data_IF_452080728920
#
_entry.id   IF_452080728920
#
_cell.length_a   1.000
_cell.length_b   1.000
_cell.length_c   1.000
_cell.angle_alpha   90.00
_cell.angle_beta   90.00
_cell.angle_gamma   90.00
#
_symmetry.space_group_name_H-M   'P 1'
#
loop_
_entity.id
_entity.type
_entity.pdbx_description
1 polymer ?
#
# COMPACT_ATOMS: atom_id res chain seq x y z
N UNK A 1 -1.61 11.53 13.96
CA UNK A 1 -1.09 9.99 13.87
C UNK A 1 -0.41 10.01 15.10
N UNK A 2 0.43 10.73 16.00
CA UNK A 2 1.29 11.44 17.27
C UNK A 2 0.41 10.35 18.20
N UNK A 3 -0.74 11.20 18.38
CA UNK A 3 -1.72 10.95 19.48
C UNK A 3 -1.86 9.88 19.65
N UNK A 4 -2.16 9.05 18.17
CA UNK A 4 -2.70 7.75 18.74
C UNK A 4 -1.29 6.60 19.32
N UNK A 5 -0.41 6.61 18.70
CA UNK A 5 0.94 6.48 19.29
C UNK A 5 1.04 6.75 20.64
N UNK A 6 0.86 7.04 21.34
CA UNK A 6 0.89 7.93 22.53
C UNK A 6 -0.18 6.58 23.58
N UNK A 7 -1.35 6.82 22.58
CA UNK A 7 -2.53 6.14 23.11
C UNK A 7 -2.19 4.44 22.98
N UNK A 8 -1.74 4.15 22.14
CA UNK A 8 -1.54 2.69 21.65
C UNK A 8 0.26 2.24 23.14
N UNK A 9 0.89 3.14 23.54
CA UNK A 9 2.08 3.36 24.25
C UNK A 9 1.25 2.82 25.60
N UNK A 10 0.56 3.91 26.19
CA UNK A 10 -0.27 3.84 27.34
C UNK A 10 -1.37 2.80 27.86
N UNK A 11 -1.81 2.16 26.52
CA UNK A 11 -2.77 0.88 27.21
C UNK A 11 -1.87 -0.91 26.89
N UNK A 12 -0.98 -0.59 26.05
CA UNK A 12 0.38 -1.90 26.10
C UNK A 12 0.78 -1.86 27.63
N UNK A 13 0.88 -3.14 27.40
CA UNK A 13 1.66 -4.09 28.81
C UNK A 13 3.00 -3.59 28.57
N UNK A 14 3.59 -3.90 29.82
CA UNK A 14 5.16 -3.87 30.08
C UNK A 14 5.73 -4.98 28.76
N UNK A 15 6.65 -4.72 27.84
CA UNK A 15 7.03 -5.31 26.72
C UNK A 15 5.85 -5.82 25.83
N UNK A 16 5.29 -4.95 25.61
CA UNK A 16 4.32 -5.02 24.37
C UNK A 16 4.14 -4.68 22.78
N UNK A 17 3.91 -5.21 21.92
CA UNK A 17 4.30 -4.75 20.64
C UNK A 17 3.45 -4.06 20.27
N UNK A 18 3.93 -2.97 18.96
CA UNK A 18 3.06 -2.56 18.08
C UNK A 18 3.25 -2.89 17.01
N UNK A 19 2.58 -3.00 16.03
CA UNK A 19 2.70 -2.79 14.51
C UNK A 19 2.31 -2.32 13.89
N UNK A 20 3.04 -1.38 13.14
CA UNK A 20 3.26 -0.30 11.97
C UNK A 20 3.01 -0.85 10.81
N UNK A 21 1.83 -0.87 9.80
CA UNK A 21 1.64 -1.49 8.84
C UNK A 21 0.89 -0.70 7.41
N UNK A 22 1.94 -0.30 6.64
CA UNK A 22 0.78 0.74 5.83
C UNK A 22 1.19 0.90 4.27
N UNK A 23 1.05 0.74 3.15
CA UNK A 23 1.36 0.80 1.67
C UNK A 23 2.17 1.78 1.81
N UNK A 24 3.39 1.88 0.64
CA UNK A 24 4.07 2.75 0.72
C UNK A 24 3.96 3.35 -0.55
N UNK A 25 3.79 5.12 -0.48
CA UNK A 25 3.74 5.93 -1.92
C UNK A 25 4.82 5.29 -3.15
N UNK A 26 5.08 4.07 -3.89
CA UNK A 26 6.03 4.04 -4.67
C UNK A 26 4.82 3.81 -5.94
N UNK A 27 5.34 4.09 -7.11
CA UNK A 27 4.73 3.65 -8.43
C UNK A 27 4.34 2.30 -8.75
N UNK A 28 3.88 2.06 -9.18
CA UNK A 28 3.28 0.39 -9.04
C UNK A 28 2.72 0.06 -10.85
N UNK A 29 2.96 -0.96 -11.68
CA UNK A 29 2.67 -1.24 -12.56
C UNK A 29 1.25 -1.56 -12.45
N UNK A 30 0.59 -1.30 -13.41
CA UNK A 30 -0.99 -1.83 -13.79
C UNK A 30 -0.55 -3.21 -14.64
N UNK A 31 -1.08 -4.60 -14.23
CA UNK A 31 -0.35 -5.51 -15.02
C UNK A 31 -1.75 -6.26 -15.65
N UNK A 32 -1.75 -7.04 -16.60
CA UNK A 32 -2.57 -8.40 -16.85
C UNK A 32 -1.91 -9.26 -17.14
N UNK A 33 -2.39 -10.44 -16.34
CA UNK A 33 -1.97 -11.82 -16.46
C UNK A 33 -3.00 -12.27 -16.85
N UNK A 34 -2.05 -13.34 -17.78
CA UNK A 34 -2.71 -14.16 -18.38
C UNK A 34 -1.67 -15.71 -18.97
N UNK A 35 -2.17 -16.39 -19.66
CA UNK A 35 -1.61 -17.99 -19.79
C UNK A 35 -0.27 -17.64 -20.36
N UNK A 36 -0.13 -16.60 -20.67
CA UNK A 36 1.31 -16.53 -21.40
C UNK A 36 2.84 -15.38 -20.93
N UNK A 37 1.73 -15.06 -19.96
CA UNK A 37 3.25 -14.55 -19.02
C UNK A 37 2.03 -13.41 -17.97
N UNK A 38 2.81 -12.20 -18.20
CA UNK A 38 2.40 -11.02 -17.56
C UNK A 38 2.04 -9.25 -18.32
N UNK A 39 1.81 -8.33 -18.83
CA UNK A 39 1.99 -7.71 -20.05
C UNK A 39 1.58 -6.36 -19.14
N UNK A 40 2.18 -5.37 -19.16
CA UNK A 40 2.60 -3.92 -18.42
C UNK A 40 1.48 -2.73 -19.06
N UNK A 41 -0.05 -2.88 -18.75
CA UNK A 41 -0.64 -1.31 -18.78
C UNK A 41 -0.19 0.14 -18.67
N UNK A 42 0.86 0.37 -17.70
CA UNK A 42 1.47 1.27 -17.01
C UNK A 42 1.14 1.50 -15.89
N UNK A 43 2.03 2.60 -15.34
CA UNK A 43 2.22 2.71 -14.01
C UNK A 43 1.17 3.52 -13.23
N UNK A 44 0.55 3.15 -12.37
CA UNK A 44 -0.22 3.66 -11.03
C UNK A 44 0.49 4.73 -10.55
N UNK A 45 0.10 6.25 -10.56
CA UNK A 45 0.55 7.20 -9.81
C UNK A 45 0.18 7.16 -8.29
N UNK A 46 1.01 6.73 -7.65
CA UNK A 46 0.33 7.02 -5.83
C UNK A 46 1.32 8.28 -5.32
N UNK A 47 1.78 9.24 -5.83
CA UNK A 47 2.66 10.44 -5.62
C UNK A 47 1.12 11.40 -4.40
N UNK A 48 0.03 10.95 -4.50
CA UNK A 48 -0.33 11.55 -3.48
C UNK A 48 -0.73 11.49 -2.22
N UNK A 49 0.12 10.20 -2.18
CA UNK A 49 0.21 9.93 -0.59
C UNK A 49 1.53 9.64 0.13
N UNK A 50 2.34 10.41 -0.68
CA UNK A 50 3.99 10.56 -0.11
C UNK A 50 3.98 11.52 0.72
N UNK A 51 2.72 12.45 0.93
CA UNK A 51 2.56 13.56 2.49
C UNK A 51 2.51 12.74 3.41
N UNK A 52 1.43 11.48 3.51
CA UNK A 52 0.91 10.98 4.42
C UNK A 52 2.22 9.67 5.26
N UNK A 53 2.67 9.42 3.46
CA UNK A 53 4.39 8.61 4.04
C UNK A 53 5.16 9.23 5.05
N UNK A 54 5.18 10.85 4.51
CA UNK A 54 6.65 11.16 5.48
C UNK A 54 5.96 11.68 6.82
N UNK A 55 4.35 12.26 6.83
CA UNK A 55 3.78 12.14 8.10
C UNK A 55 3.75 10.77 8.86
N UNK A 56 3.59 9.86 8.33
CA UNK A 56 4.03 8.62 9.31
C UNK A 56 5.04 8.53 9.63
N UNK A 57 6.24 8.68 8.99
CA UNK A 57 7.66 8.20 9.57
C UNK A 57 7.95 9.38 10.36
N UNK A 58 7.48 10.30 10.42
CA UNK A 58 7.47 11.54 11.36
C UNK A 58 7.07 11.21 12.67
N UNK A 59 6.32 10.86 12.86
CA UNK A 59 5.03 10.41 14.33
C UNK A 59 5.69 8.94 15.07
N UNK A 60 6.23 8.13 14.03
CA UNK A 60 6.92 6.89 14.47
C UNK A 60 8.62 7.55 15.23
N UNK A 61 9.38 8.76 14.20
CA UNK A 61 10.29 8.81 14.81
C UNK A 61 10.28 9.96 16.33
N UNK A 62 8.69 10.72 16.18
CA UNK A 62 9.09 11.55 17.34
C UNK A 62 8.72 10.46 18.48
N UNK A 63 8.06 9.19 18.51
CA UNK A 63 7.72 8.43 19.58
C UNK A 63 8.78 7.44 19.91
N UNK A 64 9.72 7.25 18.91
CA UNK A 64 10.78 6.96 19.54
C UNK A 64 11.87 8.09 19.77
N UNK A 65 12.06 9.12 19.43
CA UNK A 65 12.85 10.37 20.34
C UNK A 65 12.63 10.40 21.52
N UNK A 66 11.07 10.20 21.85
CA UNK A 66 10.83 10.55 23.23
C UNK A 66 10.99 8.88 24.16
N UNK A 67 11.63 8.12 23.51
CA UNK A 67 11.85 7.10 24.32
C UNK A 67 10.63 6.06 25.07
N UNK A 68 9.51 6.18 24.09
CA UNK A 68 8.34 5.56 24.59
C UNK A 68 8.27 3.77 23.63
N UNK A 69 9.03 4.03 22.57
CA UNK A 69 9.30 2.43 22.01
C UNK A 69 10.58 2.16 21.82
N UNK A 70 10.99 1.46 21.26
CA UNK A 70 12.21 0.88 20.74
C UNK A 70 12.18 -0.17 19.23
N UNK A 71 12.64 0.60 18.33
CA UNK A 71 12.34 -0.46 17.09
C UNK A 71 13.34 -1.78 17.34
N UNK A 72 12.06 -2.79 16.94
CA UNK A 72 12.71 -4.30 16.64
C UNK A 72 13.21 -4.63 15.42
N UNK A 73 12.56 -3.95 14.21
CA UNK A 73 12.58 -4.64 12.79
C UNK A 73 12.09 -3.77 12.02
N UNK A 74 12.07 -3.42 11.04
CA UNK A 74 11.40 -2.28 9.57
C UNK A 74 11.00 -3.30 8.03
N UNK A 75 10.37 -3.74 8.06
CA UNK A 75 10.85 -4.57 6.44
C UNK A 75 9.59 -4.17 5.78
N UNK A 76 10.18 -4.63 4.02
CA UNK A 76 9.02 -4.26 3.11
C UNK A 76 8.56 -5.29 2.70
N UNK A 77 7.55 -5.31 2.09
CA UNK A 77 6.69 -6.89 1.60
C UNK A 77 6.27 -6.31 0.31
N UNK A 78 6.13 -7.34 -0.41
CA UNK A 78 5.11 -7.15 -1.30
C UNK A 78 3.64 -7.37 -1.53
N UNK A 79 2.20 -6.54 -1.70
CA UNK A 79 1.17 -6.93 -1.13
C UNK A 79 0.96 -7.05 -2.92
N UNK A 80 -0.21 -7.98 -3.06
CA UNK A 80 -0.84 -8.23 -4.55
C UNK A 80 -2.33 -8.37 -4.32
N UNK A 81 -2.83 -7.32 -5.44
CA UNK A 81 -4.71 -7.65 -5.94
C UNK A 81 -5.00 -7.86 -6.80
N UNK A 82 -6.04 -8.60 -6.89
CA UNK A 82 -6.12 -9.37 -8.06
C UNK A 82 -8.03 -8.94 -8.63
N UNK A 83 -8.11 -8.59 -9.62
CA UNK A 83 -9.57 -8.40 -10.73
C UNK A 83 -9.74 -9.12 -11.69
N UNK A 84 -10.82 -8.95 -11.71
CA UNK A 84 -11.60 -10.39 -12.84
C UNK A 84 -12.37 -9.47 -14.10
N UNK A 85 -12.23 -7.94 -13.48
CA UNK A 85 -12.69 -6.96 -14.40
C UNK A 85 -12.24 -5.55 -14.30
N UNK A 86 -12.38 -4.64 -14.75
CA UNK A 86 -12.06 -3.40 -15.11
C UNK A 86 -12.88 -2.44 -13.91
N UNK A 87 -14.34 -2.85 -14.29
CA UNK A 87 -15.29 -2.43 -13.62
C UNK A 87 -15.06 -2.78 -12.22
N UNK A 88 -14.68 -3.74 -11.48
CA UNK A 88 -14.31 -4.31 -10.78
C UNK A 88 -13.72 -3.82 -9.87
N UNK A 89 -12.35 -3.76 -10.52
CA UNK A 89 -11.43 -2.42 -9.60
C UNK A 89 -11.57 -1.15 -9.91
N UNK A 90 -12.06 -0.96 -10.60
CA UNK A 90 -12.65 0.80 -10.64
C UNK A 90 -13.60 1.01 -9.21
N UNK A 91 -14.43 0.30 -9.26
CA UNK A 91 -15.41 0.01 -7.86
C UNK A 91 -14.36 0.14 -6.62
N UNK A 92 -13.30 -0.60 -6.63
CA UNK A 92 -12.75 -1.21 -5.66
C UNK A 92 -11.74 0.18 -5.07
N UNK A 93 -10.99 1.17 -6.17
CA UNK A 93 -10.32 2.16 -6.44
C UNK A 93 -11.30 3.33 -5.59
N UNK A 94 -12.40 3.51 -6.56
CA UNK A 94 -13.34 4.56 -5.68
C UNK A 94 -13.53 4.24 -3.75
N UNK A 95 -13.63 3.32 -3.65
CA UNK A 95 -13.89 2.79 -2.54
C UNK A 95 -13.11 2.98 -1.53
N UNK A 96 -11.78 2.77 -1.89
CA UNK A 96 -10.58 2.49 -0.84
C UNK A 96 -9.70 3.24 -0.90
N UNK A 97 -9.32 4.03 -1.87
CA UNK A 97 -7.99 4.61 -2.75
C UNK A 97 -8.32 5.65 -4.00
N UNK A 98 -9.45 6.20 -3.54
CA UNK A 98 -9.84 7.43 -4.52
C UNK A 98 -9.04 8.91 -4.47
N UNK A 99 -8.36 9.33 -2.98
CA UNK A 99 -7.66 10.59 -3.30
C UNK A 99 -5.79 9.77 -2.59
N UNK A 100 -5.59 8.63 -2.44
CA UNK A 100 -4.18 7.77 -2.59
C UNK A 100 -3.60 7.43 -3.99
N UNK A 101 -4.47 7.62 -4.82
CA UNK A 101 -3.98 7.35 -6.45
C UNK A 101 -4.33 7.56 -7.80
N UNK A 102 -3.49 7.85 -8.81
CA UNK A 102 -4.29 8.50 -9.89
C UNK A 102 -3.68 7.12 -11.09
N UNK A 103 -5.24 6.90 -12.01
CA UNK A 103 -4.61 5.98 -13.21
C UNK A 103 -5.11 6.89 -14.14
N UNK A 104 -4.11 7.13 -15.19
CA UNK A 104 -4.14 8.05 -16.41
C UNK A 104 -5.44 6.85 -17.02
N UNK A 105 -5.65 7.78 -17.85
CA UNK A 105 -6.93 7.45 -18.74
C UNK A 105 -6.16 6.57 -20.37
N UNK A 106 -5.27 6.57 -20.32
CA UNK A 106 -4.12 6.40 -21.29
C UNK A 106 -3.47 4.92 -21.00
N UNK A 107 -3.57 4.53 -19.24
CA UNK A 107 -3.49 3.47 -18.71
C UNK A 107 -4.38 2.37 -18.31
N UNK A 108 -6.16 2.93 -18.14
CA UNK A 108 -7.11 2.80 -18.44
C UNK A 108 -7.71 2.06 -19.79
N UNK A 109 -6.99 2.77 -20.96
CA UNK A 109 -7.74 2.30 -22.47
C UNK A 109 -6.52 1.13 -22.69
N UNK A 110 -5.45 0.94 -22.03
CA UNK A 110 -4.12 -0.06 -22.60
C UNK A 110 -4.99 -1.42 -21.84
N UNK A 111 -5.29 -1.15 -20.40
CA UNK A 111 -5.55 -2.12 -19.62
C UNK A 111 -6.79 -3.17 -20.38
N UNK A 112 -7.53 -1.74 -21.19
CA UNK A 112 -8.93 -2.11 -21.84
C UNK A 112 -8.42 -3.02 -22.83
N UNK A 113 -7.76 -2.87 -23.61
CA UNK A 113 -6.94 -3.44 -24.65
C UNK A 113 -6.31 -4.29 -24.56
N UNK A 114 -5.67 -4.86 -23.67
CA UNK A 114 -4.82 -5.81 -23.20
C UNK A 114 -5.55 -7.37 -22.44
N UNK A 115 -6.76 -6.73 -21.50
CA UNK A 115 -7.72 -7.00 -21.15
C UNK A 115 -8.44 -7.98 -22.02
N UNK A 116 -8.82 -7.43 -23.06
CA UNK A 116 -9.53 -7.47 -24.22
C UNK A 116 -9.09 -8.95 -25.06
N UNK A 117 -7.42 -9.09 -25.11
CA UNK A 117 -6.56 -9.34 -26.07
C UNK A 117 -6.43 -11.23 -25.80
N UNK A 118 -6.68 -11.12 -24.28
CA UNK A 118 -6.28 -12.35 -23.51
C UNK A 118 -7.67 -12.87 -22.87
N UNK A 119 -8.96 -12.82 -23.07
CA UNK A 119 -9.77 -13.50 -22.39
C UNK A 119 -10.15 -14.55 -23.35
N UNK A 120 -10.41 -15.70 -22.53
CA UNK A 120 -11.34 -15.61 -20.82
C UNK A 120 -10.23 -15.44 -19.80
N UNK A 121 -9.15 -16.24 -19.74
CA UNK A 121 -8.52 -16.32 -19.21
C UNK A 121 -7.21 -15.54 -18.27
N UNK A 122 -7.73 -14.03 -18.78
CA UNK A 122 -7.06 -12.88 -18.07
C UNK A 122 -7.41 -12.31 -16.47
N UNK A 123 -6.09 -11.73 -15.93
CA UNK A 123 -6.61 -11.20 -14.70
C UNK A 123 -6.00 -9.92 -14.79
N UNK A 124 -6.38 -8.73 -13.97
CA UNK A 124 -5.91 -7.50 -13.42
C UNK A 124 -4.93 -7.77 -12.59
N UNK A 125 -3.56 -7.32 -12.15
CA UNK A 125 -2.74 -7.41 -11.32
C UNK A 125 -2.62 -5.83 -10.70
N UNK A 126 -2.59 -5.40 -9.87
CA UNK A 126 -1.58 -4.70 -9.17
C UNK A 126 -0.85 -4.80 -7.75
N UNK A 127 0.60 -4.76 -8.03
CA UNK A 127 1.09 -5.33 -6.42
C UNK A 127 1.41 -3.94 -5.93
N UNK A 128 1.73 -3.90 -4.71
CA UNK A 128 1.39 -2.64 -3.27
C UNK A 128 3.13 -2.88 -2.67
N UNK A 129 3.94 -2.15 -2.44
CA UNK A 129 4.91 -2.13 -1.46
C UNK A 129 4.21 -2.00 -0.23
N UNK A 130 4.69 -2.56 1.07
CA UNK A 130 3.92 -2.47 2.41
C UNK A 130 5.22 -2.46 2.79
N UNK A 131 4.55 -1.63 3.99
CA UNK A 131 6.02 -1.43 4.88
C UNK A 131 5.35 -2.07 6.59
N UNK A 132 6.20 -2.71 6.96
CA UNK A 132 6.04 -3.33 8.45
C UNK A 132 7.11 -2.98 9.37
N UNK A 133 6.88 -2.12 10.41
CA UNK A 133 7.67 -1.90 11.44
C UNK A 133 6.80 -2.58 12.79
N UNK A 134 7.59 -3.21 13.37
CA UNK A 134 7.71 -3.80 14.85
C UNK A 134 8.66 -2.79 15.77
N UNK A 135 7.58 -1.86 16.92
CA UNK A 135 8.44 -1.36 17.97
C UNK A 135 7.62 -2.69 19.17
N UNK A 136 8.67 -2.14 20.20
CA UNK A 136 7.99 -2.77 21.49
C UNK A 136 8.50 -1.75 22.87
N UNK A 137 7.10 -1.32 23.92
CA UNK A 137 7.12 -0.36 24.51
C UNK A 137 8.64 -1.10 25.18
N UNK A 138 8.71 0.24 26.03
CA UNK A 138 10.10 0.64 26.72
C UNK A 138 9.17 1.13 28.34
N UNK A 139 9.46 0.16 29.22
CA UNK A 139 9.07 0.02 30.40
C UNK A 139 9.01 1.29 31.07
#
# INVERSE_FOLDING_TARGET
>A
MVHALKEAYRILTPNGTMMDMRPLSVDVPLEIIHTGGRDNAGMIDTSPGIEFDVAAEDAIASVLKEGLFFERNVENFDFTLFWKSIRAMQAYIEEKWKDDVIISEEVWRQAKKLLKMYRPQSKIRVGIQMKMGKYEKLG
#
